data_IF_078271211972
#
_entry.id   IF_078271211972
#
_cell.length_a   1.000
_cell.length_b   1.000
_cell.length_c   1.000
_cell.angle_alpha   90.00
_cell.angle_beta   90.00
_cell.angle_gamma   90.00
#
_symmetry.space_group_name_H-M   'P 1'
#
loop_
_entity.id
_entity.type
_entity.pdbx_description
1 polymer ?
#
# COMPACT_ATOMS: atom_id res chain seq x y z
N UNK A 1 -7.90 -15.31 9.05
CA UNK A 1 -7.69 -13.82 9.31
C UNK A 1 -7.31 -13.68 10.36
N UNK A 2 -6.01 -12.78 10.79
CA UNK A 2 -5.56 -12.48 11.88
C UNK A 2 -7.09 -11.44 12.81
N UNK A 3 -7.22 -12.19 14.18
CA UNK A 3 -8.02 -10.87 14.97
C UNK A 3 -7.38 -9.59 14.78
N UNK A 4 -6.54 -8.97 14.79
CA UNK A 4 -6.29 -6.86 15.07
C UNK A 4 -6.56 -6.75 13.29
N UNK A 5 -6.34 -7.72 12.54
CA UNK A 5 -7.01 -7.55 10.92
C UNK A 5 -7.85 -7.39 10.86
N UNK A 6 -8.99 -8.52 11.41
CA UNK A 6 -10.22 -8.61 11.67
C UNK A 6 -11.07 -7.37 12.35
N UNK A 7 -10.44 -6.89 13.43
CA UNK A 7 -10.92 -5.31 14.28
C UNK A 7 -10.83 -4.40 13.74
N UNK A 8 -9.55 -4.10 12.72
CA UNK A 8 -9.21 -3.00 11.55
C UNK A 8 -10.42 -2.59 10.63
N UNK A 9 -10.85 -4.09 10.70
CA UNK A 9 -11.60 -3.97 9.04
C UNK A 9 -13.10 -3.96 9.83
N UNK A 10 -13.67 -4.21 10.64
CA UNK A 10 -14.78 -4.53 11.28
C UNK A 10 -15.27 -3.59 11.85
N UNK A 11 -13.87 -2.28 12.87
CA UNK A 11 -14.33 -1.69 13.95
C UNK A 11 -14.08 -0.23 13.45
N UNK A 12 -12.72 -0.28 12.25
CA UNK A 12 -12.10 0.89 11.82
C UNK A 12 -12.27 1.46 10.60
N UNK A 13 -12.73 0.29 9.77
CA UNK A 13 -12.81 0.66 8.31
C UNK A 13 -14.03 0.84 8.02
N UNK A 14 -14.96 0.15 8.23
CA UNK A 14 -15.88 -0.25 7.68
C UNK A 14 -17.27 0.61 8.63
N UNK A 15 -17.27 1.42 9.50
CA UNK A 15 -17.65 2.33 10.08
C UNK A 15 -17.64 3.42 9.54
N UNK A 16 -16.72 3.93 8.85
CA UNK A 16 -16.41 4.98 8.40
C UNK A 16 -16.28 5.61 6.74
N UNK A 17 -17.28 3.82 6.32
CA UNK A 17 -17.65 3.88 5.07
C UNK A 17 -17.05 3.22 4.35
N UNK A 18 -16.13 2.35 4.18
CA UNK A 18 -15.39 1.42 3.48
C UNK A 18 -16.45 0.45 3.15
N UNK A 19 -17.09 0.43 1.99
CA UNK A 19 -17.62 -0.54 1.41
C UNK A 19 -17.70 -1.47 0.27
N UNK A 20 -16.37 -0.78 -0.38
CA UNK A 20 -16.08 -1.84 -1.71
C UNK A 20 -15.36 -3.00 -1.83
N UNK A 21 -15.74 -3.86 -2.19
CA UNK A 21 -15.67 -5.08 -2.18
C UNK A 21 -14.36 -5.28 -2.59
N UNK A 22 -13.46 -4.99 -3.56
CA UNK A 22 -12.33 -5.39 -3.82
C UNK A 22 -11.50 -4.56 -2.93
N UNK A 23 -11.76 -3.38 -2.58
CA UNK A 23 -10.81 -2.81 -1.55
C UNK A 23 -10.44 -3.76 -0.11
N UNK A 24 -11.61 -4.01 0.51
CA UNK A 24 -12.05 -4.99 1.24
C UNK A 24 -10.94 -6.19 1.04
N UNK A 25 -11.08 -6.84 -0.17
CA UNK A 25 -10.79 -7.95 -0.15
C UNK A 25 -9.52 -8.04 -0.34
N UNK A 26 -8.71 -6.88 -0.96
CA UNK A 26 -6.96 -6.68 -0.79
C UNK A 26 -6.47 -6.65 0.27
N UNK A 27 -7.37 -5.60 1.22
CA UNK A 27 -7.13 -5.56 2.68
C UNK A 27 -7.11 -6.25 3.43
N UNK A 28 -7.56 -7.24 3.60
CA UNK A 28 -8.00 -8.81 3.97
C UNK A 28 -6.53 -9.51 3.57
N UNK A 29 -6.29 -9.80 2.38
CA UNK A 29 -5.33 -10.77 1.89
C UNK A 29 -4.05 -10.18 2.31
N UNK A 30 -3.63 -8.63 2.02
CA UNK A 30 -2.38 -8.17 2.35
C UNK A 30 -2.40 -7.43 3.64
N UNK A 31 -1.02 -8.25 4.42
CA UNK A 31 -0.48 -8.35 5.97
C UNK A 31 -0.06 -6.58 6.08
N UNK A 32 -0.52 -6.06 6.50
CA UNK A 32 0.38 -5.22 6.83
C UNK A 32 2.05 -5.02 7.92
N UNK A 33 1.78 -6.02 8.56
CA UNK A 33 2.89 -6.51 9.28
C UNK A 33 4.12 -6.77 8.70
N UNK A 34 3.72 -7.09 7.23
CA UNK A 34 5.14 -7.28 6.68
C UNK A 34 5.84 -6.15 6.11
N UNK A 35 5.03 -5.24 5.87
CA UNK A 35 5.59 -3.77 5.35
C UNK A 35 5.85 -2.89 6.18
N UNK A 36 5.60 -2.81 8.28
CA UNK A 36 5.95 -2.38 9.10
C UNK A 36 7.28 -2.40 9.63
N UNK A 37 8.15 -1.71 10.16
CA UNK A 37 9.30 -1.28 10.60
C UNK A 37 9.33 -2.44 12.07
N UNK A 38 10.36 -2.86 11.92
CA UNK A 38 9.90 -4.16 13.06
C UNK A 38 9.59 -3.37 14.66
N UNK A 39 10.38 -2.56 15.33
CA UNK A 39 10.19 -1.67 16.39
C UNK A 39 8.38 -0.92 16.19
N UNK A 40 7.53 -0.69 14.67
CA UNK A 40 6.16 -0.75 14.83
C UNK A 40 5.28 -1.68 14.97
N UNK A 41 5.88 -2.94 14.52
CA UNK A 41 5.09 -4.04 14.25
C UNK A 41 3.67 -4.70 15.23
N UNK A 42 3.83 -4.14 16.17
CA UNK A 42 2.43 -3.89 17.08
C UNK A 42 1.51 -2.94 17.14
N UNK A 43 1.98 -1.60 16.26
CA UNK A 43 1.26 -0.71 15.67
C UNK A 43 0.78 -1.23 14.53
N UNK A 44 0.64 -2.24 13.36
CA UNK A 44 0.56 -2.48 12.25
C UNK A 44 -1.09 -1.65 11.96
N UNK A 45 -1.74 -2.67 12.64
CA UNK A 45 -3.47 -2.75 12.34
C UNK A 45 -4.06 -1.66 12.82
N UNK A 46 -3.20 -0.50 14.04
CA UNK A 46 -3.82 0.97 14.09
C UNK A 46 -3.66 1.95 13.34
N UNK A 47 -4.96 2.77 13.88
CA UNK A 47 -5.43 3.98 13.06
C UNK A 47 -4.25 5.06 13.26
N UNK A 48 -2.61 4.60 12.82
CA UNK A 48 -1.74 5.58 13.10
C UNK A 48 -0.84 5.13 11.71
N UNK A 49 0.00 6.21 11.60
CA UNK A 49 1.15 6.98 10.46
C UNK A 49 2.20 6.44 11.18
N UNK A 50 2.52 5.25 10.55
CA UNK A 50 3.89 4.38 10.81
C UNK A 50 5.11 5.26 10.45
N UNK A 51 6.09 5.75 11.11
CA UNK A 51 7.39 6.19 10.87
C UNK A 51 8.09 5.32 9.85
N UNK A 52 8.75 5.69 8.98
CA UNK A 52 9.14 4.90 7.74
C UNK A 52 10.73 5.99 7.82
N UNK A 53 11.65 5.47 7.08
CA UNK A 53 13.17 6.37 6.39
C UNK A 53 12.74 7.89 6.04
N UNK A 54 13.79 8.52 6.70
CA UNK A 54 14.26 10.50 5.87
C UNK A 54 12.62 11.25 6.06
N UNK A 55 12.16 10.76 7.28
CA UNK A 55 10.76 11.31 7.63
C UNK A 55 9.34 10.99 6.69
N UNK A 56 9.59 10.34 6.33
CA UNK A 56 8.11 9.73 5.48
C UNK A 56 7.38 8.50 6.68
N UNK A 57 5.97 8.49 6.44
CA UNK A 57 5.12 7.58 7.17
C UNK A 57 4.37 6.92 6.11
N UNK A 58 4.01 5.52 6.47
CA UNK A 58 3.50 4.76 6.01
C UNK A 58 1.92 5.24 6.29
N UNK A 59 1.04 5.78 5.38
CA UNK A 59 -0.26 5.50 5.73
C UNK A 59 -1.48 4.92 6.71
N UNK A 60 -1.79 5.30 7.86
CA UNK A 60 -2.93 4.42 8.42
C UNK A 60 -3.82 3.88 7.53
N UNK A 61 -4.37 2.77 8.51
CA UNK A 61 -5.32 2.02 6.93
C UNK A 61 -6.74 3.31 6.89
N UNK A 62 -6.94 3.88 7.54
CA UNK A 62 -8.32 4.67 6.93
C UNK A 62 -8.33 5.24 5.69
N UNK A 63 -6.90 6.52 5.52
CA UNK A 63 -6.43 6.67 4.47
C UNK A 63 -6.41 6.43 3.14
N UNK A 64 -5.46 4.79 3.79
CA UNK A 64 -5.25 3.49 2.61
C UNK A 64 -6.27 3.03 1.68
N UNK A 65 -7.31 2.62 3.08
CA UNK A 65 -8.78 2.18 2.09
C UNK A 65 -9.93 3.54 1.71
N UNK A 66 -9.58 4.58 1.87
CA UNK A 66 -10.48 5.60 0.88
C UNK A 66 -9.84 5.99 -0.25
N UNK A 67 -8.27 5.77 -0.33
CA UNK A 67 -7.86 6.02 -1.29
C UNK A 67 -8.11 4.61 -2.33
N UNK A 68 -8.03 3.50 -2.26
CA UNK A 68 -8.83 2.72 -2.79
C UNK A 68 -9.47 2.70 -3.24
N UNK A 69 -11.05 2.90 -2.23
CA UNK A 69 -12.28 2.97 -2.70
C UNK A 69 -12.47 4.22 -3.94
N UNK A 70 -12.22 5.33 -3.34
CA UNK A 70 -12.21 6.92 -4.20
C UNK A 70 -11.82 6.43 -5.75
N UNK A 71 -10.77 6.11 -5.86
CA UNK A 71 -9.99 5.48 -7.20
C UNK A 71 -10.62 5.19 -7.96
N UNK A 72 -11.73 4.02 -7.51
CA UNK A 72 -12.71 3.36 -8.64
C UNK A 72 -12.26 2.35 -8.99
N UNK A 73 -10.89 1.78 -9.16
CA UNK A 73 -9.93 1.04 -9.61
C UNK A 73 -10.51 -0.12 -10.00
N UNK A 74 -10.03 -0.77 -11.54
CA UNK A 74 -10.50 -1.64 -11.92
C UNK A 74 -9.57 -2.35 -12.88
N UNK A 75 -9.91 -3.99 -13.34
CA UNK A 75 -9.01 -4.53 -13.86
C UNK A 75 -8.10 -4.03 -15.52
N UNK A 76 -8.80 -3.05 -15.60
CA UNK A 76 -8.49 -2.42 -16.39
C UNK A 76 -7.52 -1.19 -16.86
N UNK A 77 -7.40 -0.28 -15.34
CA UNK A 77 -6.31 0.65 -15.03
C UNK A 77 -4.97 -0.05 -15.07
N UNK A 78 -4.14 0.84 -15.27
CA UNK A 78 -2.94 1.15 -15.42
C UNK A 78 -2.46 2.58 -14.30
N UNK A 79 -1.57 1.82 -13.36
CA UNK A 79 -1.98 3.15 -12.38
C UNK A 79 -0.06 3.53 -12.04
N UNK A 80 -0.26 5.07 -12.29
CA UNK A 80 0.92 5.12 -11.11
C UNK A 80 1.03 5.51 -9.94
N UNK A 81 1.41 5.40 -8.94
CA UNK A 81 2.15 5.62 -7.62
C UNK A 81 3.19 6.66 -7.50
N UNK A 82 3.17 7.56 -6.91
CA UNK A 82 4.21 8.74 -6.73
C UNK A 82 4.47 8.51 -5.32
N UNK A 83 5.75 7.99 -5.12
CA UNK A 83 6.34 7.33 -3.25
C UNK A 83 5.58 6.46 -2.94
N UNK A 84 6.55 5.36 -3.51
CA UNK A 84 6.41 4.19 -3.56
C UNK A 84 6.51 3.83 -1.54
N UNK A 85 7.20 4.10 -0.58
CA UNK A 85 7.32 4.05 0.69
C UNK A 85 7.50 2.73 1.39
N UNK A 86 6.45 2.60 2.17
CA UNK A 86 6.71 1.07 2.43
C UNK A 86 6.40 -0.22 1.61
N UNK A 87 5.49 0.18 0.41
CA UNK A 87 5.03 -0.70 -0.64
C UNK A 87 3.83 -1.43 -0.28
N UNK A 88 3.16 -1.46 0.84
CA UNK A 88 1.88 -1.65 1.34
C UNK A 88 0.64 -1.40 0.47
N UNK A 89 0.53 0.37 0.17
CA UNK A 89 -0.55 0.60 -1.22
C UNK A 89 0.04 0.27 -2.04
N UNK A 90 0.98 0.25 -2.76
CA UNK A 90 1.82 -0.86 -3.89
C UNK A 90 1.19 -1.99 -3.79
N UNK A 91 1.31 -2.84 -2.99
CA UNK A 91 1.04 -4.32 -2.86
C UNK A 91 -0.93 -3.91 -3.48
N UNK A 92 -1.64 -3.07 -2.47
CA UNK A 92 -2.89 -3.17 -2.78
C UNK A 92 -3.28 -2.84 -4.25
N UNK A 93 -2.85 -1.80 -4.48
CA UNK A 93 -3.16 -1.29 -6.01
C UNK A 93 -2.53 -2.36 -6.98
N UNK A 94 -1.88 -3.36 -6.59
CA UNK A 94 -1.26 -4.53 -7.49
C UNK A 94 -2.46 -5.51 -7.71
N UNK A 95 -3.34 -5.63 -6.62
CA UNK A 95 -4.15 -6.93 -6.52
C UNK A 95 -5.83 -6.66 -7.63
N UNK A 96 -5.81 -5.26 -7.62
CA UNK A 96 -6.77 -4.46 -8.13
C UNK A 96 -6.96 -3.96 -9.55
N UNK A 97 -5.63 -3.05 -9.50
CA UNK A 97 -5.48 -2.98 -11.16
C UNK A 97 -4.61 -3.92 -12.15
N UNK A 98 -4.43 -3.21 -14.03
CA UNK A 98 -3.91 -3.75 -14.56
C UNK A 98 -2.22 -3.48 -14.44
N UNK A 99 -2.04 -2.42 -14.07
CA UNK A 99 -0.64 -2.79 -14.03
C UNK A 99 0.28 -1.23 -12.78
N UNK A 100 0.57 -1.47 -12.15
CA UNK A 100 1.33 -0.26 -11.54
C UNK A 100 2.56 0.00 -11.66
N UNK A 101 3.14 1.11 -12.13
CA UNK A 101 4.17 1.98 -12.02
C UNK A 101 4.27 2.73 -10.75
N UNK A 102 5.14 2.19 -9.78
CA UNK A 102 5.76 2.66 -8.30
C UNK A 102 7.23 3.62 -8.34
N UNK A 103 6.87 4.94 -8.45
CA UNK A 103 8.13 5.95 -8.33
C UNK A 103 8.43 6.21 -7.10
N UNK A 104 10.05 6.04 -6.32
CA UNK A 104 10.36 6.53 -5.15
C UNK A 104 12.14 7.27 -5.99
N UNK A 105 12.15 8.28 -5.01
CA UNK A 105 13.51 8.94 -4.86
C UNK A 105 14.55 7.94 -4.04
N UNK A 106 13.90 6.91 -3.26
CA UNK A 106 14.68 6.45 -2.27
C UNK A 106 14.91 4.71 -3.08
N UNK A 107 15.60 4.47 -3.48
CA UNK A 107 16.16 2.90 -4.37
C UNK A 107 15.95 1.63 -3.13
N UNK A 108 16.50 2.03 -1.86
CA UNK A 108 16.54 1.51 -0.77
C UNK A 108 14.89 1.17 -0.34
N UNK A 109 14.06 1.99 0.03
CA UNK A 109 13.09 1.72 0.00
C UNK A 109 11.83 0.76 -1.65
N UNK A 110 12.15 1.23 -2.47
CA UNK A 110 12.26 0.42 -3.53
C UNK A 110 12.88 -1.15 -3.57
N UNK A 111 13.64 -1.89 -3.34
CA UNK A 111 14.29 -2.69 -3.01
C UNK A 111 13.68 -3.51 -1.84
N UNK A 112 13.50 -2.83 -0.66
CA UNK A 112 12.71 -3.40 0.19
C UNK A 112 11.03 -3.97 -0.06
N UNK A 113 10.30 -3.05 -1.10
CA UNK A 113 9.00 -3.44 -0.94
C UNK A 113 9.37 -4.46 -2.28
N UNK A 114 10.27 -4.27 -2.88
CA UNK A 114 10.06 -5.34 -4.24
C UNK A 114 10.10 -6.90 -3.32
N UNK A 115 11.47 -7.05 -2.36
CA UNK A 115 11.41 -7.95 -1.89
C UNK A 115 10.19 -8.73 -0.84
N UNK A 116 9.33 -7.41 -0.46
CA UNK A 116 8.10 -7.97 0.30
C UNK A 116 7.50 -8.64 -0.74
N UNK A 117 6.78 -7.99 -1.92
CA UNK A 117 6.01 -8.29 -2.61
C UNK A 117 6.48 -9.27 -3.65
N UNK A 118 7.66 -10.15 -3.74
CA UNK A 118 7.77 -11.26 -4.16
C UNK A 118 6.83 -12.06 -2.85
N UNK A 119 6.74 -12.36 -1.96
CA UNK A 119 5.84 -12.78 -1.33
C UNK A 119 4.89 -13.03 -1.54
N UNK A 120 4.11 -12.14 -2.33
CA UNK A 120 2.57 -12.13 -3.03
C UNK A 120 2.43 -12.56 -3.79
N UNK A 121 3.53 -12.79 -4.90
CA UNK A 121 3.27 -13.09 -6.17
C UNK A 121 3.17 -11.91 -7.33
N UNK A 122 3.59 -11.09 -6.72
CA UNK A 122 3.18 -9.67 -7.41
C UNK A 122 3.66 -9.49 -9.12
N UNK A 123 3.36 -9.36 -10.01
CA UNK A 123 3.84 -9.64 -11.71
C UNK A 123 3.56 -8.36 -12.13
N UNK A 124 2.37 -7.51 -11.64
CA UNK A 124 2.31 -6.58 -12.97
C UNK A 124 2.74 -5.17 -11.93
N UNK A 125 3.72 -5.05 -11.19
CA UNK A 125 4.46 -3.96 -10.93
C UNK A 125 5.51 -3.50 -11.27
N UNK A 126 6.01 -1.88 -11.75
CA UNK A 126 7.24 -1.95 -12.14
C UNK A 126 7.72 -0.67 -11.35
N UNK A 127 8.90 -0.60 -10.60
CA UNK A 127 9.70 -0.34 -9.59
C UNK A 127 10.40 1.25 -10.37
N UNK A 128 10.22 1.98 -10.15
CA UNK A 128 11.19 3.34 -11.15
C UNK A 128 11.92 4.08 -9.70
N UNK A 129 13.38 3.77 -10.14
CA UNK A 129 13.88 4.84 -9.09
C UNK A 129 14.16 6.04 -9.64
N UNK A 130 13.49 7.28 -9.32
CA UNK A 130 12.96 8.35 -9.90
C UNK A 130 13.08 9.62 -8.85
N UNK A 131 13.71 11.04 -9.38
CA UNK A 131 13.33 11.91 -8.78
C UNK A 131 12.09 12.98 -9.84
N UNK A 132 10.88 12.83 -9.47
CA UNK A 132 9.46 13.59 -10.33
C UNK A 132 9.81 14.95 -10.54
N UNK A 133 10.18 15.87 -9.37
CA UNK A 133 10.70 16.55 -9.72
C UNK A 133 11.92 16.64 -10.93
N UNK A 134 12.88 16.47 -10.86
CA UNK A 134 14.27 16.39 -11.82
C UNK A 134 13.75 15.79 -13.77
N UNK A 135 12.63 16.65 -14.42
CA UNK A 135 13.14 16.40 -15.77
C UNK A 135 12.21 14.89 -16.13
N UNK A 136 11.89 14.40 -15.57
CA UNK A 136 10.92 12.80 -15.42
C UNK A 136 9.57 13.20 -15.90
N UNK A 137 8.97 12.15 -17.12
CA UNK A 137 8.15 12.46 -18.09
C UNK A 137 7.56 11.05 -17.87
N UNK A 138 6.22 10.83 -17.54
CA UNK A 138 5.78 9.36 -17.60
C UNK A 138 5.96 8.54 -18.66
#
# INVERSE_FOLDING_TARGET
MQINKKNMIESQLKPEGISCQSTLDCIEKVNREDFVPVEYKKLAYAEYDIPLKNNFNMLRPLIVAKILQLLEINSNCNILEIGTGSGYLTCCLSMIGKTVDTVDIDKSMLDAAKNIHAKYNIYNVNYLHKDVFSNWVP
#
